data_IF_477730034865
#
_entry.id   IF_477730034865
#
_cell.length_a   1.000
_cell.length_b   1.000
_cell.length_c   1.000
_cell.angle_alpha   90.00
_cell.angle_beta   90.00
_cell.angle_gamma   90.00
#
_symmetry.space_group_name_H-M   'P 1'
#
loop_
_entity.id
_entity.type
_entity.pdbx_description
1 polymer ?
#
# COMPACT_ATOMS: atom_id res chain seq x y z
N UNK A 1 13.46 20.74 16.95
CA UNK A 1 11.84 19.87 17.67
C UNK A 1 11.85 18.89 16.91
N UNK A 2 12.30 18.02 16.39
CA UNK A 2 12.21 16.65 15.64
C UNK A 2 11.07 15.67 16.19
N UNK A 3 9.58 16.47 15.27
CA UNK A 3 8.71 15.42 15.23
C UNK A 3 8.68 13.97 15.02
N UNK A 4 9.45 13.62 15.80
CA UNK A 4 9.05 11.56 15.33
C UNK A 4 8.03 11.04 15.08
N UNK A 5 7.63 11.23 13.66
CA UNK A 5 6.79 10.54 13.06
C UNK A 5 6.61 9.21 13.31
N UNK A 6 5.93 8.59 14.30
CA UNK A 6 6.19 7.16 14.89
C UNK A 6 6.49 6.05 14.07
N UNK A 7 5.99 5.98 12.60
CA UNK A 7 5.74 5.20 11.40
C UNK A 7 6.73 5.68 10.08
N UNK A 8 8.14 5.33 10.28
CA UNK A 8 8.65 5.22 8.74
C UNK A 8 7.79 4.32 7.95
N UNK A 9 6.75 4.74 6.78
CA UNK A 9 6.54 3.80 6.13
C UNK A 9 7.82 3.05 5.31
N UNK A 10 9.26 3.40 5.57
CA UNK A 10 10.68 2.65 5.50
C UNK A 10 10.44 0.99 5.67
N UNK A 11 9.74 0.58 7.21
CA UNK A 11 9.34 -0.69 7.07
C UNK A 11 7.96 -0.96 6.30
N UNK A 12 6.75 -0.58 5.61
CA UNK A 12 5.77 -0.47 5.04
C UNK A 12 6.47 -0.26 3.54
N UNK A 13 7.54 -0.09 3.02
CA UNK A 13 8.04 -0.33 1.84
C UNK A 13 8.13 -2.26 1.18
N UNK A 14 7.96 -2.93 2.29
CA UNK A 14 8.14 -4.51 2.10
C UNK A 14 6.31 -4.46 1.49
N UNK A 15 5.69 -4.23 2.47
CA UNK A 15 4.04 -4.54 2.58
C UNK A 15 3.38 -3.79 1.25
N UNK A 16 3.87 -2.76 0.89
CA UNK A 16 3.59 -2.15 -0.29
C UNK A 16 4.51 -2.71 -1.69
N UNK A 17 5.28 -3.03 -1.76
CA UNK A 17 5.69 -3.77 -2.40
C UNK A 17 4.85 -5.38 -2.70
N UNK A 18 4.81 -6.02 -1.54
CA UNK A 18 4.25 -7.15 -1.52
C UNK A 18 2.49 -7.22 -1.97
N UNK A 19 1.94 -5.35 -1.30
CA UNK A 19 0.46 -5.84 -2.20
C UNK A 19 0.80 -5.38 -3.62
N UNK A 20 1.72 -4.47 -4.31
CA UNK A 20 2.13 -4.33 -5.39
C UNK A 20 1.82 -5.41 -6.01
N UNK A 21 2.30 -6.48 -5.68
CA UNK A 21 3.18 -7.97 -6.82
C UNK A 21 2.13 -8.56 -6.35
N UNK A 22 0.92 -9.20 -5.19
CA UNK A 22 -0.57 -9.49 -5.41
C UNK A 22 -1.31 -9.16 -6.52
N UNK A 23 -1.48 -7.73 -6.47
CA UNK A 23 -2.85 -7.27 -7.27
C UNK A 23 -1.87 -7.27 -8.91
N UNK A 24 -0.88 -7.11 -9.09
CA UNK A 24 0.27 -7.84 -10.10
C UNK A 24 -0.47 -8.95 -10.74
N UNK A 25 -0.25 -10.02 -9.36
CA UNK A 25 -1.18 -11.69 -9.76
C UNK A 25 -2.33 -11.58 -9.94
N UNK A 26 -3.35 -10.76 -9.55
CA UNK A 26 -4.81 -10.72 -9.02
C UNK A 26 -5.30 -9.71 -10.11
N UNK A 27 -6.23 -10.25 -10.58
CA UNK A 27 -6.84 -9.07 -11.49
C UNK A 27 -8.07 -9.00 -11.46
N UNK A 28 -9.31 -8.04 -11.49
CA UNK A 28 -10.67 -8.05 -11.78
C UNK A 28 -11.31 -8.02 -10.15
N UNK A 29 -12.24 -8.55 -9.90
CA UNK A 29 -13.43 -8.32 -8.95
C UNK A 29 -12.41 -8.77 -7.67
N UNK A 30 -11.63 -10.44 -8.13
CA UNK A 30 -10.66 -10.66 -6.89
C UNK A 30 -9.66 -9.93 -6.43
N UNK A 31 -8.95 -9.05 -7.21
CA UNK A 31 -8.30 -7.90 -6.27
C UNK A 31 -8.69 -6.79 -5.90
N UNK A 32 -10.33 -6.45 -5.66
CA UNK A 32 -11.32 -5.67 -4.68
C UNK A 32 -11.07 -6.81 -3.53
N UNK A 33 -11.33 -7.31 -4.26
CA UNK A 33 -12.07 -8.30 -2.55
C UNK A 33 -10.20 -8.82 -1.79
N UNK A 34 -9.52 -9.29 -2.31
CA UNK A 34 -8.00 -9.04 -1.57
C UNK A 34 -7.65 -7.82 -0.60
N UNK A 35 -8.27 -7.00 -1.49
CA UNK A 35 -7.75 -5.25 -1.52
C UNK A 35 -8.28 -4.67 0.17
N UNK A 36 -9.47 -5.47 0.09
CA UNK A 36 -10.41 -4.95 1.20
C UNK A 36 -10.39 -5.77 2.28
N UNK A 37 -10.19 -7.22 2.04
CA UNK A 37 -9.44 -7.95 3.23
C UNK A 37 -8.49 -7.57 3.85
N UNK A 38 -7.19 -7.17 2.96
CA UNK A 38 -5.96 -6.78 3.73
C UNK A 38 -6.43 -5.52 4.49
N UNK A 39 -6.75 -4.71 4.24
CA UNK A 39 -7.01 -3.30 4.57
C UNK A 39 -8.21 -3.85 5.93
N UNK A 40 -8.82 -4.11 5.82
CA UNK A 40 -9.36 -5.01 7.24
C UNK A 40 -8.95 -5.26 8.32
N UNK A 41 -7.98 -6.00 7.84
CA UNK A 41 -6.93 -6.55 8.63
C UNK A 41 -5.99 -5.58 9.60
N UNK A 42 -5.24 -4.74 8.19
CA UNK A 42 -4.79 -3.54 8.75
C UNK A 42 -5.67 -2.59 10.02
N UNK A 43 -6.66 -2.47 9.47
CA UNK A 43 -7.37 -1.34 10.24
C UNK A 43 -7.99 -2.28 11.79
N UNK A 44 -8.22 -3.12 11.77
CA UNK A 44 -8.19 -4.54 12.86
C UNK A 44 -6.84 -4.11 13.94
N UNK A 45 -5.78 -4.25 12.83
CA UNK A 45 -4.53 -4.20 13.75
C UNK A 45 -4.24 -2.56 14.57
N UNK A 46 -4.33 -2.03 13.88
CA UNK A 46 -4.59 -0.60 14.37
C UNK A 46 -5.44 -0.21 15.29
N UNK A 47 -6.71 -0.64 15.08
CA UNK A 47 -7.55 -0.77 16.31
C UNK A 47 -7.20 -1.01 17.33
N UNK A 48 -6.52 -2.42 17.49
CA UNK A 48 -6.26 -2.74 18.34
C UNK A 48 -5.01 -2.30 19.05
N UNK A 49 -3.92 -1.52 18.74
CA UNK A 49 -3.34 -0.78 19.47
C UNK A 49 -3.80 0.62 19.87
N UNK A 50 -5.18 0.87 19.49
CA UNK A 50 -6.10 1.83 20.78
C UNK A 50 -5.61 3.34 19.75
N UNK A 51 -5.62 3.12 18.41
CA UNK A 51 -5.75 4.50 17.16
C UNK A 51 -6.96 4.86 16.95
N UNK A 52 -7.53 6.05 16.89
CA UNK A 52 -8.66 6.84 16.63
C UNK A 52 -9.10 6.22 14.99
N UNK A 53 -10.47 6.28 15.00
CA UNK A 53 -10.61 6.33 13.44
C UNK A 53 -10.20 6.77 12.35
N UNK A 54 -9.60 8.11 12.79
CA UNK A 54 -9.30 9.55 12.12
C UNK A 54 -7.81 9.10 11.38
N UNK A 55 -7.33 8.62 12.51
CA UNK A 55 -5.62 8.54 12.34
C UNK A 55 -5.71 7.34 11.70
N UNK A 56 -6.68 6.05 11.86
CA UNK A 56 -6.88 5.15 10.92
C UNK A 56 -6.78 4.98 9.50
N UNK A 57 -8.03 6.13 9.31
CA UNK A 57 -8.15 6.87 7.60
C UNK A 57 -6.73 7.13 7.16
N UNK A 58 -6.51 8.25 8.11
CA UNK A 58 -4.95 8.95 7.17
C UNK A 58 -3.73 7.91 6.65
N UNK A 59 -3.87 6.86 7.50
CA UNK A 59 -2.43 5.26 7.45
C UNK A 59 -2.76 4.61 6.44
N UNK A 60 -4.56 4.51 6.20
CA UNK A 60 -5.11 3.87 4.93
C UNK A 60 -4.77 4.83 3.85
N UNK A 61 -5.63 5.86 3.74
CA UNK A 61 -4.83 6.81 2.61
C UNK A 61 -3.65 7.25 1.80
N UNK A 62 -2.72 7.10 2.91
CA UNK A 62 -1.69 6.79 2.54
C UNK A 62 -0.44 5.37 2.50
N UNK A 63 -1.16 4.15 2.52
CA UNK A 63 -1.10 3.37 2.22
C UNK A 63 -1.32 3.28 0.48
N UNK A 64 -2.69 3.43 0.34
CA UNK A 64 -2.87 3.53 -1.07
C UNK A 64 -2.16 4.22 -1.61
N UNK A 65 -1.80 5.29 -1.63
CA UNK A 65 -0.93 6.34 -2.53
C UNK A 65 0.50 5.74 -2.77
N UNK A 66 0.97 4.78 -1.88
CA UNK A 66 2.23 4.39 -1.93
C UNK A 66 1.98 3.29 -2.91
N UNK A 67 1.39 2.59 -2.99
CA UNK A 67 0.77 1.32 -3.46
C UNK A 67 0.80 1.85 -4.53
N UNK A 68 -0.61 2.66 -5.54
CA UNK A 68 -0.59 3.22 -6.80
C UNK A 68 0.46 3.66 -6.88
N UNK A 69 1.89 4.45 -6.37
CA UNK A 69 2.60 5.18 -7.08
C UNK A 69 3.86 3.91 -7.22
N UNK A 70 4.09 3.04 -6.42
CA UNK A 70 4.56 1.81 -6.46
C UNK A 70 4.24 1.19 -7.55
N UNK A 71 2.91 0.76 -7.98
CA UNK A 71 2.54 0.59 -9.40
C UNK A 71 2.91 0.91 -10.57
N UNK A 72 2.22 2.36 -10.86
CA UNK A 72 2.76 3.51 -11.69
C UNK A 72 3.94 3.28 -11.88
N UNK A 73 5.33 3.82 -11.09
CA UNK A 73 6.46 3.55 -11.41
C UNK A 73 7.26 2.49 -12.03
N UNK A 74 6.70 1.16 -11.63
CA UNK A 74 6.81 -0.38 -12.69
C UNK A 74 6.47 -0.27 -13.75
N UNK A 75 4.87 -0.26 -13.73
CA UNK A 75 4.38 -0.09 -15.00
C UNK A 75 5.63 1.15 -16.19
N UNK A 76 5.48 2.40 -15.34
CA UNK A 76 6.70 3.30 -16.46
C UNK A 76 8.21 2.64 -16.81
N UNK A 77 8.49 1.60 -15.61
CA UNK A 77 9.89 1.33 -16.14
C UNK A 77 9.86 -0.23 -17.10
N UNK A 78 8.44 -0.87 -16.47
CA UNK A 78 8.19 -1.36 -17.95
C UNK A 78 8.31 -1.28 -18.96
N UNK A 79 7.17 -0.27 -19.41
CA UNK A 79 7.49 0.79 -20.63
C UNK A 79 8.44 1.07 -21.12
N UNK A 80 9.20 1.56 -20.16
CA UNK A 80 10.77 2.17 -20.78
C UNK A 80 11.37 1.44 -21.42
N UNK A 81 11.21 -0.34 -20.37
CA UNK A 81 12.25 -0.82 -21.07
C UNK A 81 11.82 -1.65 -22.41
N UNK A 82 10.33 -1.51 -22.86
CA UNK A 82 9.79 -1.88 -24.13
C UNK A 82 10.19 -1.22 -25.14
N UNK A 83 10.78 0.20 -24.78
CA UNK A 83 11.05 0.62 -25.90
C UNK A 83 12.54 0.88 -26.21
N UNK A 84 12.99 -0.01 -25.88
CA UNK A 84 14.11 -0.02 -26.27
C UNK A 84 14.44 -1.43 -26.62
N UNK A 85 14.26 -1.90 -27.12
CA UNK A 85 14.52 -3.77 -27.80
C UNK A 85 13.81 -3.60 -29.67
#
# INVERSE_FOLDING_TARGET
>A
MADLIPFPLNSRARLVRSIADDLERIHGPAANEFWRTRIAGIVNELRSTGLSDETIRTEIYALQDAVMAEMQFRSAVQAGSNLSA
#
